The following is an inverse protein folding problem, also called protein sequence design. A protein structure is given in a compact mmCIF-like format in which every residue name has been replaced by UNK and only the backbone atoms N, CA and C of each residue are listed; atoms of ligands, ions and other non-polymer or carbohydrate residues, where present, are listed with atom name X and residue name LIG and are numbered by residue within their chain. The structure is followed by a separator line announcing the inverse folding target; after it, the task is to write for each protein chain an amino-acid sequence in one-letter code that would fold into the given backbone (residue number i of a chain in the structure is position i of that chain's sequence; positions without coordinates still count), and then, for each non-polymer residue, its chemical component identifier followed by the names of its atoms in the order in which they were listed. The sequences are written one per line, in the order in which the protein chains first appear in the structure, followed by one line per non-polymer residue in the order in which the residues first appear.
data_IF_816105322556
#
_entry.id   IF_816105322556
#
_cell.length_a   1.000
_cell.length_b   1.000
_cell.length_c   1.000
_cell.angle_alpha   90.00
_cell.angle_beta   90.00
_cell.angle_gamma   90.00
#
_symmetry.space_group_name_H-M   'P 1'
#
loop_
_entity.id
_entity.type
_entity.pdbx_description
1 polymer ?
#
# COMPACT_ATOMS: atom_id res chain seq x y z
N UNK A 1 -0.97 13.70 -20.92
CA UNK A 1 -0.61 14.05 -20.08
C UNK A 1 -1.20 13.60 -18.40
N UNK A 2 0.02 13.03 -17.64
CA UNK A 2 -0.30 12.65 -16.33
C UNK A 2 -1.39 13.47 -15.89
N UNK A 3 -2.35 12.65 -15.04
CA UNK A 3 -3.15 13.72 -14.34
C UNK A 3 -2.69 13.39 -12.60
N UNK A 4 -2.28 14.82 -12.47
CA UNK A 4 -1.73 15.05 -11.17
C UNK A 4 -2.57 16.46 -10.38
N UNK A 5 -2.27 15.57 -8.95
CA UNK A 5 -2.87 16.29 -8.41
C UNK A 5 -2.22 17.16 -7.17
N UNK A 6 -2.57 17.88 -6.48
CA UNK A 6 -1.40 18.88 -5.26
C UNK A 6 -2.04 18.93 -4.11
N UNK A 7 -2.25 18.06 -2.99
CA UNK A 7 -2.93 18.00 -1.79
C UNK A 7 -2.13 18.09 -0.68
N UNK A 8 -2.73 19.52 0.64
CA UNK A 8 -2.09 19.63 1.31
C UNK A 8 -2.46 18.87 2.47
N UNK A 9 -1.79 17.98 3.96
CA UNK A 9 -1.88 17.06 4.55
C UNK A 9 -1.15 17.46 5.54
N UNK A 10 -0.38 18.25 5.96
CA UNK A 10 -0.08 19.10 7.06
C UNK A 10 1.53 18.10 7.21
N UNK A 11 1.80 17.66 8.04
CA UNK A 11 3.42 17.20 8.58
C UNK A 11 3.18 15.64 7.51
N UNK A 12 3.60 15.24 6.43
CA UNK A 12 3.70 13.95 6.41
C UNK A 12 4.37 13.15 7.11
N UNK A 13 3.71 12.12 7.58
CA UNK A 13 3.68 10.58 8.03
C UNK A 13 3.23 9.78 7.62
N UNK A 14 3.89 8.08 8.12
CA UNK A 14 3.16 7.00 8.03
C UNK A 14 1.92 7.13 8.02
N UNK A 15 1.52 7.43 9.46
CA UNK A 15 0.11 7.54 9.79
C UNK A 15 -0.95 8.32 8.33
N UNK A 16 -0.47 9.73 8.47
CA UNK A 16 -1.31 11.07 7.29
C UNK A 16 -1.44 10.12 6.02
N UNK A 17 -0.09 9.43 5.61
CA UNK A 17 -0.24 9.12 4.23
C UNK A 17 -0.73 7.97 4.17
N UNK A 18 -0.98 7.51 4.78
CA UNK A 18 -2.11 5.55 4.99
C UNK A 18 -3.35 6.54 5.21
N UNK A 19 -3.92 7.52 6.28
CA UNK A 19 -4.71 7.22 5.69
C UNK A 19 -5.44 8.80 5.05
N UNK A 20 -4.84 9.33 4.02
CA UNK A 20 -5.01 9.98 3.09
C UNK A 20 -4.61 8.80 1.50
N UNK A 21 -4.67 7.89 1.66
CA UNK A 21 -4.43 6.80 1.03
C UNK A 21 -5.86 6.09 0.86
N UNK A 22 -6.19 5.70 1.71
CA UNK A 22 -7.46 5.42 2.23
C UNK A 22 -8.71 6.47 1.92
N UNK A 23 -8.54 7.62 2.51
CA UNK A 23 -10.06 8.51 2.10
C UNK A 23 -9.94 8.97 1.06
N UNK A 24 -9.03 9.03 0.06
CA UNK A 24 -8.80 9.28 -1.20
C UNK A 24 -8.88 8.04 -2.14
N UNK A 25 -8.99 6.80 -1.60
CA UNK A 25 -8.72 5.82 -2.64
C UNK A 25 -7.63 5.66 -3.85
N UNK A 26 -6.68 5.60 -3.07
CA UNK A 26 -5.15 6.27 -3.73
C UNK A 26 -4.74 4.10 -4.35
N UNK A 27 -4.99 4.27 -5.71
CA UNK A 27 -4.92 3.30 -6.06
C UNK A 27 -3.11 2.22 -5.91
N UNK A 28 -3.07 1.14 -6.13
CA UNK A 28 -1.33 1.04 -6.59
C UNK A 28 -1.13 1.18 -8.05
N UNK A 29 -1.54 1.50 -8.41
CA UNK A 29 -1.26 1.92 -10.27
C UNK A 29 -0.81 3.63 -10.07
N UNK A 30 -0.99 4.41 -8.96
CA UNK A 30 -1.03 5.48 -8.37
C UNK A 30 0.19 6.10 -7.69
N UNK A 31 1.05 7.10 -8.09
CA UNK A 31 2.31 7.39 -6.93
C UNK A 31 1.92 8.68 -6.29
N UNK A 32 2.39 8.60 -4.88
CA UNK A 32 2.52 9.40 -4.05
C UNK A 32 3.99 9.80 -4.16
N UNK A 33 4.25 11.43 -4.37
CA UNK A 33 5.37 12.37 -4.20
C UNK A 33 5.64 13.42 -3.03
N UNK A 34 6.37 12.89 -2.53
CA UNK A 34 6.82 13.96 -1.16
C UNK A 34 8.13 14.99 -1.31
N UNK A 35 8.01 16.33 -1.03
CA UNK A 35 9.55 16.51 -1.31
C UNK A 35 10.32 15.87 -0.61
N UNK A 36 11.27 16.32 -0.80
CA UNK A 36 12.82 15.40 -0.15
C UNK A 36 12.52 15.65 1.34
N UNK A 37 12.25 17.24 2.28
CA UNK A 37 12.37 17.05 3.69
C UNK A 37 11.46 16.47 4.11
N UNK A 38 10.42 16.28 3.53
CA UNK A 38 9.40 15.45 3.68
C UNK A 38 9.05 13.48 4.17
N UNK A 39 10.13 13.41 2.91
CA UNK A 39 10.71 12.02 2.93
C UNK A 39 11.49 11.30 3.85
N UNK A 40 12.39 12.81 4.02
CA UNK A 40 13.47 12.65 5.38
C UNK A 40 13.03 11.92 6.62
N UNK A 41 12.38 13.13 6.63
CA UNK A 41 10.83 13.08 8.06
C UNK A 41 10.13 11.77 8.13
N UNK A 42 9.80 11.45 6.97
CA UNK A 42 9.08 9.81 6.82
C UNK A 42 10.28 8.51 7.26
N UNK A 43 11.43 8.76 6.62
CA UNK A 43 12.52 7.82 6.90
C UNK A 43 13.12 7.87 8.46
N UNK A 44 12.73 8.60 8.63
CA UNK A 44 13.65 8.94 10.40
C UNK A 44 12.02 8.56 11.48
N UNK A 45 10.83 8.84 11.12
CA UNK A 45 9.78 8.47 11.53
C UNK A 45 9.52 6.83 11.69
N UNK A 46 9.75 6.07 10.77
CA UNK A 46 10.16 4.73 10.14
C UNK A 46 11.39 4.04 11.08
N UNK A 47 12.35 4.60 10.85
CA UNK A 47 13.48 4.54 12.15
C UNK A 47 13.36 4.31 13.37
N UNK A 48 12.57 5.45 13.88
CA UNK A 48 12.00 5.50 15.36
C UNK A 48 11.07 4.58 15.75
N UNK A 49 10.16 4.28 15.02
CA UNK A 49 8.67 3.26 15.04
C UNK A 49 9.21 1.96 14.95
N UNK A 50 9.99 1.69 14.35
CA UNK A 50 10.56 0.39 13.36
C UNK A 50 11.91 0.08 13.95
N UNK A 51 12.70 0.92 14.33
CA UNK A 51 14.32 0.41 14.71
C UNK A 51 15.06 0.04 13.70
N UNK A 52 14.59 0.66 12.19
CA UNK A 52 15.45 -0.06 10.93
C UNK A 52 14.95 0.82 10.38
N UNK A 53 15.96 0.79 8.85
CA UNK A 53 16.31 2.03 7.95
C UNK A 53 15.08 1.81 6.97
N UNK A 54 14.49 2.77 6.66
CA UNK A 54 13.60 2.66 5.65
C UNK A 54 14.29 2.37 4.24
N UNK A 55 13.34 1.18 3.61
CA UNK A 55 13.82 0.64 2.34
C UNK A 55 13.04 1.22 1.26
N UNK A 56 13.70 1.61 0.44
CA UNK A 56 13.21 2.40 -0.83
C UNK A 56 14.09 1.71 -2.25
N UNK A 57 12.67 0.87 -3.07
CA UNK A 57 11.75 1.88 -3.06
C UNK A 57 10.44 1.08 -1.50
N UNK A 58 9.67 3.00 -1.23
CA UNK A 58 9.20 2.00 0.22
C UNK A 58 7.10 2.34 -0.59
N UNK A 59 6.50 1.15 -0.22
CA UNK A 59 5.48 1.20 -0.32
C UNK A 59 4.50 1.21 0.80
N UNK A 60 3.09 2.31 0.71
CA UNK A 60 2.41 1.99 1.89
C UNK A 60 0.94 1.60 1.07
N UNK A 61 0.44 0.66 1.42
CA UNK A 61 -0.88 0.20 1.08
C UNK A 61 -0.63 -0.12 -0.40
N UNK A 62 0.68 -0.87 -0.73
CA UNK A 62 0.32 -1.02 -2.47
C UNK A 62 1.00 0.69 -3.02
N UNK A 63 0.49 1.74 -2.15
CA UNK A 63 1.12 2.94 -3.13
C UNK A 63 2.71 3.05 -2.87
N UNK A 64 2.92 2.94 -4.29
CA UNK A 64 4.69 3.16 -4.26
C UNK A 64 4.77 5.43 -3.84
N UNK A 65 5.78 5.36 -2.82
CA UNK A 65 5.90 6.48 -1.76
C UNK A 65 6.79 6.84 -2.28
N UNK A 66 7.62 8.24 -3.11
CA UNK A 66 8.69 8.53 -2.97
C UNK A 66 9.03 9.79 -3.27
N UNK A 67 10.22 10.32 -3.53
CA UNK A 67 11.11 11.64 -3.39
C UNK A 67 10.44 12.21 -4.97
N UNK A 68 9.98 13.30 -4.66
CA UNK A 68 9.19 14.36 -5.97
C UNK A 68 10.89 14.85 -6.35
N UNK A 69 11.73 14.34 -7.40
CA UNK A 69 13.09 14.58 -7.91
C UNK A 69 13.07 15.79 -8.27
N UNK A 70 11.90 16.43 -9.40
CA UNK A 70 11.75 17.54 -9.41
C UNK A 70 11.63 18.64 -8.34
N UNK A 71 11.69 18.46 -7.20
CA UNK A 71 11.04 19.30 -6.24
C UNK A 71 9.96 20.22 -6.30
N UNK A 72 8.87 19.63 -7.29
CA UNK A 72 7.80 20.54 -8.02
C UNK A 72 6.68 19.97 -6.48
N UNK A 73 6.52 19.63 -5.29
CA UNK A 73 5.85 19.15 -4.19
C UNK A 73 6.56 19.81 -3.38
N UNK A 74 5.74 20.79 -2.88
CA UNK A 74 5.85 21.72 -1.40
C UNK A 74 5.95 21.08 -0.39
N UNK A 75 6.92 21.32 0.73
CA UNK A 75 6.47 20.79 1.63
C UNK A 75 5.65 21.40 2.51
N UNK A 76 4.89 19.93 3.63
CA UNK A 76 4.32 19.91 4.40
C UNK A 76 3.01 19.33 3.19
N UNK A 77 2.91 19.09 1.75
CA UNK A 77 2.04 18.48 0.66
C UNK A 77 2.80 16.97 0.15
N UNK A 78 1.42 16.78 -0.59
CA UNK A 78 1.91 15.31 -1.38
C UNK A 78 1.13 15.51 -3.11
N UNK A 79 1.65 15.06 -3.50
CA UNK A 79 1.91 15.22 -5.41
C UNK A 79 1.22 13.12 -5.80
N UNK A 80 0.16 13.50 -6.04
CA UNK A 80 -0.93 12.00 -6.84
C UNK A 80 -0.57 12.43 -8.26
N UNK A 81 0.65 11.58 -8.24
CA UNK A 81 0.30 10.94 -9.89
C UNK A 81 -0.72 9.52 -10.09
N UNK A 82 -1.74 10.04 -10.89
CA UNK A 82 -2.56 9.06 -10.84
C UNK A 82 -2.09 7.82 -12.44
N UNK A 83 -2.10 6.59 -12.57
CA UNK A 83 -1.93 5.67 -13.04
C UNK A 83 -0.25 6.43 -14.45
N UNK A 84 0.26 6.16 -13.01
CA UNK A 84 1.54 6.56 -13.21
C UNK A 84 2.41 5.31 -14.14
N UNK A 85 2.77 5.64 -15.22
CA UNK A 85 3.24 4.54 -16.66
C UNK A 85 4.49 5.06 -16.40
N UNK A 86 5.69 5.90 -15.66
CA UNK A 86 6.77 6.10 -15.59
C UNK A 86 7.84 5.44 -14.37
N UNK A 87 6.42 4.80 -13.72
CA UNK A 87 7.40 3.70 -12.75
C UNK A 87 8.43 2.97 -13.30
N UNK A 88 9.51 3.04 -13.05
CA UNK A 88 10.74 2.34 -13.73
C UNK A 88 10.99 0.64 -12.95
N UNK A 89 11.65 0.51 -13.68
CA UNK A 89 12.13 -1.33 -13.22
C UNK A 89 12.48 -1.44 -11.65
N UNK A 90 13.34 -0.10 -11.42
CA UNK A 90 13.90 0.26 -10.24
C UNK A 90 12.94 0.23 -9.59
N UNK A 91 11.51 1.22 -9.54
CA UNK A 91 10.38 1.15 -8.32
C UNK A 91 10.33 -0.06 -7.83
N UNK A 92 10.54 -1.25 -8.88
CA UNK A 92 9.99 -2.42 -8.15
C UNK A 92 11.59 -3.41 -7.33
N UNK A 93 12.37 -2.62 -7.53
CA UNK A 93 13.63 -3.61 -6.96
C UNK A 93 13.58 -3.98 -5.38
N UNK A 94 12.89 -3.39 -4.74
CA UNK A 94 12.84 -3.97 -2.86
C UNK A 94 11.70 -4.55 -2.75
N UNK A 95 10.74 -5.06 -4.19
CA UNK A 95 9.61 -6.07 -4.01
C UNK A 95 10.50 -7.42 -3.70
N UNK A 96 11.33 -7.87 -3.01
CA UNK A 96 12.30 -8.54 -2.63
C UNK A 96 11.21 -9.98 -2.59
N UNK A 97 10.58 -10.32 -3.62
CA UNK A 97 10.06 -11.61 -3.61
C UNK A 97 10.94 -13.11 -3.26
N UNK A 98 11.60 -12.67 -2.53
CA UNK A 98 12.62 -13.85 -1.86
C UNK A 98 12.76 -13.78 -0.20
N UNK A 99 12.02 -14.71 0.38
CA UNK A 99 12.87 -16.58 1.39
C UNK A 99 12.07 -15.03 2.57
N UNK A 100 12.34 -16.40 3.87
CA UNK A 100 12.08 -16.16 5.19
C UNK A 100 13.01 -14.97 5.90
N UNK A 101 13.18 -14.01 6.20
CA UNK A 101 13.47 -13.38 7.86
C UNK A 101 13.03 -11.29 7.43
N UNK A 102 12.44 -11.23 8.64
CA UNK A 102 12.49 -9.78 9.28
C UNK A 102 11.30 -8.89 8.61
N UNK A 103 10.01 -9.23 9.16
CA UNK A 103 9.04 -7.87 9.44
C UNK A 103 9.30 -6.63 8.13
N UNK A 104 7.76 -6.65 7.50
CA UNK A 104 7.01 -5.06 7.25
C UNK A 104 5.66 -6.16 7.00
N UNK A 105 5.03 -4.63 7.05
CA UNK A 105 3.34 -4.52 6.96
C UNK A 105 2.75 -4.52 6.07
N UNK A 106 2.21 -6.05 5.80
CA UNK A 106 0.69 -5.71 4.40
C UNK A 106 -0.20 -5.99 6.04
N UNK A 107 -1.15 -4.43 5.90
CA UNK A 107 -1.45 -4.57 7.49
C UNK A 107 -3.12 -5.13 7.34
N UNK A 108 -3.86 -5.42 6.06
CA UNK A 108 -5.06 -6.22 6.45
C UNK A 108 -5.42 -6.86 5.05
N UNK A 109 -5.20 -8.32 4.83
CA UNK A 109 -6.04 -8.90 4.05
C UNK A 109 -7.19 -9.51 4.24
N UNK A 110 -8.05 -9.04 3.86
CA UNK A 110 -9.61 -9.57 4.28
C UNK A 110 -10.19 -10.71 3.38
N UNK A 111 -10.53 -12.13 4.23
CA UNK A 111 -10.99 -13.40 3.65
C UNK A 111 -12.71 -12.86 3.97
N UNK A 112 -13.47 -13.75 2.54
CA UNK A 112 -14.40 -14.05 2.77
C UNK A 112 -14.65 -15.04 4.15
N UNK A 113 -15.44 -14.76 5.00
CA UNK A 113 -16.10 -15.61 5.84
C UNK A 113 -16.85 -17.22 5.97
N UNK A 114 -16.99 -16.91 4.61
CA UNK A 114 -17.68 -18.16 4.53
C UNK A 114 -16.95 -19.60 3.77
N UNK A 115 -16.23 -19.03 2.65
CA UNK A 115 -15.26 -19.85 1.88
C UNK A 115 -14.04 -19.62 2.08
N UNK A 116 -13.55 -18.52 2.65
CA UNK A 116 -11.79 -18.21 2.58
C UNK A 116 -11.75 -17.41 1.40
N UNK A 117 -12.36 -17.17 0.82
CA UNK A 117 -11.34 -16.13 -0.56
C UNK A 117 -10.89 -15.26 0.16
N UNK A 118 -9.76 -14.85 -1.15
CA UNK A 118 -9.58 -13.57 -0.89
C UNK A 118 -10.40 -12.48 -1.06
N UNK A 119 -10.87 -11.36 -0.66
CA UNK A 119 -11.86 -10.65 -1.31
C UNK A 119 -11.27 -9.18 -0.56
N UNK A 120 -11.77 -8.13 -0.89
CA UNK A 120 -11.83 -6.69 -0.86
C UNK A 120 -12.61 -6.60 0.67
N UNK A 121 -12.60 -5.43 1.25
CA UNK A 121 -13.22 -4.81 2.51
C UNK A 121 -14.13 -4.93 2.61
N UNK A 122 -15.12 -4.78 1.26
CA UNK A 122 -16.31 -4.66 1.19
C UNK A 122 -17.22 -6.40 1.00
N UNK A 123 -16.05 -7.61 1.20
CA UNK A 123 -16.70 -8.80 0.80
C UNK A 123 -16.85 -8.90 -0.85
N UNK A 124 -16.31 -8.28 -2.00
CA UNK A 124 -16.66 -8.82 -3.06
C UNK A 124 -15.35 -9.63 -3.73
N UNK A 125 -15.64 -10.08 -4.84
CA UNK A 125 -14.39 -10.54 -5.30
C UNK A 125 -13.36 -9.51 -5.98
N UNK A 126 -12.18 -9.71 -6.14
CA UNK A 126 -11.16 -8.94 -6.17
C UNK A 126 -10.81 -9.74 -8.19
N UNK A 127 -10.11 -8.57 -8.48
CA UNK A 127 -9.65 -8.80 -10.30
C UNK A 127 -8.86 -10.28 -10.15
N UNK A 128 -8.49 -10.82 -10.75
CA UNK A 128 -7.49 -11.97 -11.11
C UNK A 128 -6.31 -11.71 -10.38
N UNK A 129 -5.69 -10.73 -11.01
CA UNK A 129 -4.37 -10.35 -10.88
C UNK A 129 -4.10 -10.04 -9.42
N UNK A 130 -4.64 -9.21 -9.03
CA UNK A 130 -4.98 -8.39 -7.38
C UNK A 130 -5.38 -9.72 -6.53
N UNK A 131 -6.04 -10.58 -6.73
CA UNK A 131 -6.50 -12.18 -6.12
C UNK A 131 -5.24 -12.30 -5.65
N UNK A 132 -4.16 -12.97 -7.04
CA UNK A 132 -3.61 -14.02 -6.99
C UNK A 132 -2.12 -13.11 -6.47
N UNK A 133 -1.72 -12.17 -6.58
CA UNK A 133 -1.04 -10.86 -5.69
C UNK A 133 -1.24 -11.60 -4.29
N UNK A 134 -2.26 -10.87 -3.72
CA UNK A 134 -2.68 -11.46 -2.26
C UNK A 134 -2.58 -12.50 -1.62
N UNK A 135 -2.76 -13.26 -2.41
CA UNK A 135 -3.25 -15.02 -2.42
C UNK A 135 -1.32 -15.30 -2.44
N UNK A 136 -0.50 -14.63 -3.12
CA UNK A 136 1.14 -14.52 -2.44
C UNK A 136 1.72 -14.00 -1.63
N UNK A 137 0.91 -13.46 -1.07
CA UNK A 137 1.27 -12.55 0.30
C UNK A 137 0.93 -13.24 1.75
N UNK A 138 -0.32 -13.97 1.59
CA UNK A 138 -0.82 -14.84 2.01
C UNK A 138 0.09 -16.59 2.45
N UNK A 139 0.32 -17.06 1.38
CA UNK A 139 1.54 -17.95 1.08
C UNK A 139 2.16 -17.99 1.93
N UNK A 140 3.19 -16.15 1.62
CA UNK A 140 4.24 -16.47 2.59
C UNK A 140 4.39 -15.64 3.80
N UNK A 141 2.91 -14.88 4.10
CA UNK A 141 3.41 -13.99 5.51
C UNK A 141 1.89 -14.22 6.34
N UNK A 142 1.51 -15.58 5.81
CA UNK A 142 0.16 -15.81 6.48
C UNK A 142 -0.49 -15.62 8.37
N UNK A 143 1.37 -15.85 9.15
CA UNK A 143 1.36 -15.38 10.60
C UNK A 143 1.32 -13.76 10.65
N UNK A 144 1.47 -12.86 9.83
CA UNK A 144 2.26 -11.74 10.28
C UNK A 144 0.44 -10.80 9.64
N UNK A 145 0.28 -10.95 8.73
CA UNK A 145 -1.20 -10.39 8.04
C UNK A 145 -2.16 -10.51 8.73
N UNK A 146 -2.69 -9.57 9.37
CA UNK A 146 -3.97 -9.22 9.69
C UNK A 146 -4.59 -10.05 8.71
N UNK A 147 -6.02 -11.33 8.93
CA UNK A 147 -6.90 -11.98 8.38
C UNK A 147 -8.55 -11.35 8.90
N UNK A 148 -8.87 -10.40 8.75
CA UNK A 148 -10.24 -10.18 8.99
C UNK A 148 -11.05 -10.65 8.37
N UNK A 149 -12.20 -11.74 8.65
CA UNK A 149 -13.18 -12.12 7.62
C UNK A 149 -14.21 -11.23 7.65
N UNK A 150 -14.89 -11.01 6.73
CA UNK A 150 -15.68 -10.17 6.04
C UNK A 150 -16.80 -11.06 5.76
N UNK A 151 -18.16 -10.97 5.04
CA UNK A 151 -19.10 -11.21 4.32
C UNK A 151 -19.12 -11.25 2.91
N UNK A 152 -18.48 -12.09 2.20
CA UNK A 152 -18.31 -12.36 1.20
C UNK A 152 -19.08 -12.76 0.05
N UNK A 153 -19.28 -11.87 -1.01
CA UNK A 153 -20.64 -12.02 -1.97
C UNK A 153 -19.90 -13.09 -2.71
N UNK A 154 -18.78 -13.10 -2.66
CA UNK A 154 -18.69 -14.77 -3.69
C UNK A 154 -19.07 -16.03 -3.23
N UNK A 155 -20.12 -15.84 -1.85
CA UNK A 155 -20.98 -17.07 -1.62
C UNK A 155 -22.14 -16.36 -1.07
N UNK A 156 -22.91 -16.71 -2.58
CA UNK A 156 -24.15 -16.10 -2.91
C UNK A 156 -25.39 -16.97 -1.43
N UNK A 157 -25.08 -18.29 -1.28
CA UNK A 157 -25.63 -19.19 -0.57
C UNK A 157 -24.75 -19.01 0.96
N UNK A 158 -24.47 -18.19 1.45
CA UNK A 158 -23.79 -18.38 2.96
C UNK A 158 -23.96 -19.29 3.43
N UNK A 159 -22.96 -20.55 3.44
CA UNK A 159 -22.98 -21.75 3.49
C UNK A 159 -23.66 -21.93 5.02
N UNK A 160 -24.98 -22.66 4.19
CA UNK A 160 -25.92 -23.49 5.04
C UNK A 160 -25.20 -23.73 6.38
N UNK A 161 -25.91 -23.49 7.60
CA UNK A 161 -25.33 -23.78 8.68
C UNK A 161 -24.81 -25.30 8.76
#
# INVERSE_FOLDING_TARGET
MQNTSIEYIGKPSIRTLRDFILDNSISENDTVLLNQIDFDELALEYRDDYKENLVVPYYLLTVLIKEDEMNSTPVGRIKVVKHDSERFAGDYNNIKISGPSESYAYDIIYRCGWCGNVVDFDGRELEDSTKKFKISILEKFSRTVKQPSVNGECCKHRHNQ
#
